data_IF_025642226256
#
_entry.id   IF_025642226256
#
_cell.length_a   1.000
_cell.length_b   1.000
_cell.length_c   1.000
_cell.angle_alpha   90.00
_cell.angle_beta   90.00
_cell.angle_gamma   90.00
#
_symmetry.space_group_name_H-M   'P 1'
#
loop_
_entity.id
_entity.type
_entity.pdbx_description
1 polymer ?
#
# COMPACT_ATOMS: atom_id res chain seq x y z
N UNK A 1 -26.00 2.47 10.18
CA UNK A 1 -26.04 2.58 8.38
C UNK A 1 -24.87 1.13 8.27
N UNK A 2 -24.73 -0.13 8.83
CA UNK A 2 -24.48 -0.98 8.61
C UNK A 2 -25.21 -2.39 8.21
N UNK A 3 -25.62 -2.24 7.23
CA UNK A 3 -25.87 -3.51 7.13
C UNK A 3 -25.82 -4.13 4.99
N UNK A 4 -25.47 -2.78 4.94
CA UNK A 4 -25.67 -2.40 3.74
C UNK A 4 -24.81 -3.58 2.29
N UNK A 5 -23.64 -4.03 3.18
CA UNK A 5 -22.52 -4.75 2.37
C UNK A 5 -23.18 -6.42 2.65
N UNK A 6 -24.34 -6.72 3.27
CA UNK A 6 -24.26 -8.00 3.08
C UNK A 6 -24.98 -8.65 1.56
N UNK A 7 -25.73 -7.67 1.00
CA UNK A 7 -26.81 -7.32 -0.38
C UNK A 7 -25.84 -7.38 -1.55
N UNK A 8 -24.77 -8.21 -1.78
CA UNK A 8 -24.22 -8.42 -3.35
C UNK A 8 -25.31 -7.72 -4.17
N UNK A 9 -24.82 -6.19 -4.89
CA UNK A 9 -25.79 -5.81 -5.64
C UNK A 9 -25.39 -6.41 -6.91
N UNK A 10 -26.36 -6.92 -7.68
CA UNK A 10 -25.94 -7.47 -9.16
C UNK A 10 -25.47 -6.40 -10.01
N UNK A 11 -25.03 -6.76 -11.28
CA UNK A 11 -23.69 -6.50 -12.43
C UNK A 11 -24.54 -5.48 -12.91
N UNK A 12 -24.07 -4.03 -12.72
CA UNK A 12 -24.67 -2.69 -13.27
C UNK A 12 -22.56 -2.14 -13.94
N UNK A 13 -22.32 -2.26 -15.27
CA UNK A 13 -21.32 -1.52 -15.39
C UNK A 13 -21.02 0.30 -15.37
N UNK A 14 -20.49 0.53 -14.32
CA UNK A 14 -20.21 1.82 -14.00
C UNK A 14 -18.88 1.50 -14.94
N UNK A 15 -19.28 2.83 -15.72
CA UNK A 15 -17.75 3.24 -16.56
C UNK A 15 -17.04 4.37 -15.66
N UNK A 16 -15.58 4.28 -15.37
CA UNK A 16 -15.10 5.04 -14.78
C UNK A 16 -15.06 6.77 -14.96
N UNK A 17 -15.22 6.76 -13.66
CA UNK A 17 -15.38 8.52 -13.91
C UNK A 17 -14.40 8.80 -13.56
N UNK A 18 -13.53 9.28 -14.54
CA UNK A 18 -12.08 9.97 -14.66
C UNK A 18 -12.39 11.79 -14.67
N UNK A 19 -12.15 12.45 -13.27
CA UNK A 19 -12.06 13.15 -12.98
C UNK A 19 -11.42 13.38 -11.73
N UNK A 20 -10.42 12.82 -11.47
CA UNK A 20 -9.17 13.49 -10.70
C UNK A 20 -7.86 13.67 -10.92
N UNK A 21 -7.18 14.76 -11.53
CA UNK A 21 -6.16 14.89 -11.47
C UNK A 21 -5.10 13.97 -12.48
N UNK A 22 -4.44 14.20 -13.09
CA UNK A 22 -3.50 13.74 -13.95
C UNK A 22 -2.42 14.18 -13.06
N UNK A 23 -1.35 13.64 -12.50
CA UNK A 23 -0.16 13.92 -11.75
C UNK A 23 0.71 14.19 -13.23
N UNK A 24 1.21 15.59 -13.07
CA UNK A 24 2.59 15.73 -14.03
C UNK A 24 3.74 15.65 -13.28
N UNK A 25 3.96 14.87 -12.44
CA UNK A 25 5.32 13.90 -12.30
C UNK A 25 5.64 13.00 -12.87
N UNK A 26 4.95 12.10 -13.73
CA UNK A 26 5.50 10.85 -14.48
C UNK A 26 6.44 11.12 -15.32
N UNK A 27 7.56 11.76 -15.13
CA UNK A 27 8.15 12.15 -16.06
C UNK A 27 9.65 11.14 -15.46
N UNK A 28 10.20 9.85 -15.97
CA UNK A 28 11.43 9.82 -15.98
C UNK A 28 11.38 8.24 -15.68
N UNK A 29 10.40 7.57 -16.16
CA UNK A 29 10.43 5.73 -15.95
C UNK A 29 10.45 6.01 -17.54
N UNK A 30 11.41 5.74 -18.00
CA UNK A 30 11.67 5.44 -20.02
C UNK A 30 10.19 3.64 -19.68
N UNK A 31 9.07 4.62 -20.48
CA UNK A 31 8.53 3.31 -21.03
C UNK A 31 8.90 2.77 -21.84
N UNK A 32 8.83 1.36 -21.78
CA UNK A 32 9.80 0.01 -22.80
C UNK A 32 8.94 0.14 -24.35
N UNK A 33 9.08 1.70 -24.48
CA UNK A 33 8.46 1.83 -25.91
C UNK A 33 9.22 2.06 -27.11
N UNK A 34 10.57 1.52 -26.44
CA UNK A 34 11.55 1.56 -27.45
C UNK A 34 12.01 0.50 -27.81
N UNK A 35 11.00 -0.89 -27.74
CA UNK A 35 10.86 -1.88 -28.87
C UNK A 35 10.12 -2.06 -29.90
N UNK A 36 9.99 -0.67 -30.55
CA UNK A 36 9.60 -0.44 -31.80
C UNK A 36 10.54 -0.94 -32.52
N UNK A 37 10.74 -1.90 -32.56
CA UNK A 37 11.39 -3.43 -33.28
C UNK A 37 10.92 -2.69 -35.42
N UNK A 38 12.65 -1.53 -35.41
CA UNK A 38 11.85 -1.29 -37.06
C UNK A 38 11.62 -2.94 -37.57
N UNK A 39 10.49 -2.45 -38.52
CA UNK A 39 9.57 -3.15 -39.40
C UNK A 39 10.37 -3.71 -40.28
N UNK A 40 11.19 -4.89 -40.43
CA UNK A 40 12.78 -5.12 -41.57
C UNK A 40 13.96 -5.23 -41.30
N UNK A 41 14.17 -5.33 -39.98
CA UNK A 41 15.20 -5.92 -39.20
C UNK A 41 15.96 -7.20 -39.27
N UNK A 42 16.48 -7.73 -39.63
CA UNK A 42 16.81 -9.29 -39.41
C UNK A 42 16.88 -10.19 -38.55
N UNK A 43 17.02 -9.75 -37.48
CA UNK A 43 17.28 -10.15 -36.05
C UNK A 43 18.87 -10.08 -35.62
N UNK A 44 18.81 -10.90 -35.09
CA UNK A 44 20.48 -11.20 -34.66
C UNK A 44 21.01 -12.97 -34.70
N UNK A 45 22.01 -12.97 -35.53
CA UNK A 45 22.97 -13.90 -35.35
C UNK A 45 24.00 -14.17 -34.46
N UNK A 46 23.21 -15.69 -33.14
CA UNK A 46 24.63 -15.93 -32.73
C UNK A 46 25.43 -17.08 -33.15
N UNK A 47 26.30 -17.21 -32.98
CA UNK A 47 27.36 -18.24 -33.51
C UNK A 47 27.83 -18.02 -32.40
N UNK A 48 27.71 -19.68 -32.19
CA UNK A 48 27.72 -20.71 -30.63
C UNK A 48 29.52 -21.71 -31.07
N UNK A 49 30.02 -21.55 -30.33
CA UNK A 49 31.20 -22.78 -30.30
C UNK A 49 30.94 -23.80 -29.68
N UNK A 50 30.80 -25.27 -30.14
CA UNK A 50 31.13 -26.12 -29.30
C UNK A 50 32.04 -26.96 -29.27
N UNK A 51 32.84 -27.78 -28.03
CA UNK A 51 33.75 -28.78 -28.08
C UNK A 51 33.08 -29.88 -26.62
N UNK A 52 33.34 -31.35 -27.81
CA UNK A 52 32.62 -32.60 -26.96
C UNK A 52 31.25 -32.31 -26.47
N UNK A 53 30.49 -31.13 -27.00
CA UNK A 53 28.96 -30.93 -26.86
C UNK A 53 28.75 -29.91 -25.51
N UNK A 54 29.76 -29.38 -25.34
CA UNK A 54 29.90 -28.09 -24.29
C UNK A 54 30.25 -26.99 -25.05
N UNK A 55 28.80 -26.10 -24.96
CA UNK A 55 29.29 -24.49 -25.45
C UNK A 55 30.10 -24.02 -24.60
N UNK A 56 31.51 -23.44 -25.62
CA UNK A 56 32.72 -22.64 -24.87
C UNK A 56 32.58 -21.36 -25.33
N UNK A 57 32.40 -21.21 -26.47
CA UNK A 57 31.84 -19.64 -26.64
C UNK A 57 30.68 -18.90 -27.33
N UNK A 58 30.30 -18.04 -26.85
CA UNK A 58 29.10 -17.23 -27.94
C UNK A 58 29.18 -16.55 -28.04
N UNK A 59 28.98 -15.73 -29.83
CA UNK A 59 28.55 -13.94 -30.08
C UNK A 59 27.99 -14.12 -30.82
N UNK A 60 27.16 -12.83 -30.38
CA UNK A 60 25.75 -12.28 -31.03
C UNK A 60 26.13 -11.22 -31.94
N UNK A 61 25.89 -11.01 -33.25
CA UNK A 61 25.90 -9.73 -33.68
C UNK A 61 24.63 -9.42 -34.73
N UNK A 62 24.38 -8.32 -34.94
CA UNK A 62 23.45 -8.26 -35.84
C UNK A 62 23.01 -9.02 -36.98
N UNK A 63 22.29 -9.59 -37.49
CA UNK A 63 22.12 -10.60 -39.09
C UNK A 63 22.48 -9.33 -40.34
N UNK A 64 22.09 -8.38 -39.99
CA UNK A 64 23.13 -7.66 -41.09
C UNK A 64 24.33 -7.07 -41.62
N UNK A 65 24.48 -7.54 -42.36
CA UNK A 65 26.03 -7.41 -42.73
C UNK A 65 26.69 -9.02 -42.86
N UNK A 66 25.95 -9.57 -42.11
CA UNK A 66 26.87 -10.97 -41.86
C UNK A 66 27.02 -11.98 -42.86
N UNK A 67 26.04 -11.75 -44.20
CA UNK A 67 26.35 -13.37 -45.32
C UNK A 67 25.08 -13.79 -44.80
N UNK A 68 24.14 -13.91 -43.76
CA UNK A 68 23.08 -15.05 -43.41
C UNK A 68 21.83 -14.17 -43.62
N UNK A 69 21.75 -12.93 -44.03
CA UNK A 69 20.54 -12.05 -44.44
C UNK A 69 19.02 -12.70 -44.95
N UNK A 70 19.60 -13.36 -45.80
CA UNK A 70 18.73 -14.39 -47.15
C UNK A 70 18.02 -15.24 -45.94
N UNK A 71 19.02 -16.08 -45.65
CA UNK A 71 18.43 -17.25 -44.71
C UNK A 71 17.76 -16.73 -43.24
N UNK A 72 17.69 -15.77 -42.38
CA UNK A 72 17.04 -15.21 -41.55
C UNK A 72 15.79 -14.51 -42.31
N UNK A 73 15.70 -14.00 -43.62
CA UNK A 73 14.34 -13.60 -44.01
C UNK A 73 13.58 -14.73 -44.55
N UNK A 74 13.97 -15.66 -44.97
CA UNK A 74 13.51 -17.66 -45.16
C UNK A 74 13.18 -17.73 -43.43
N UNK A 75 13.57 -18.02 -42.64
CA UNK A 75 13.16 -18.04 -41.25
C UNK A 75 12.11 -17.24 -40.88
N UNK A 76 12.40 -15.95 -40.62
CA UNK A 76 11.28 -15.00 -40.63
C UNK A 76 10.27 -15.28 -41.03
N UNK A 77 10.24 -15.88 -42.69
CA UNK A 77 8.95 -15.73 -43.33
C UNK A 77 8.06 -17.48 -42.65
N UNK A 78 9.00 -18.17 -42.31
CA UNK A 78 8.63 -19.30 -41.64
C UNK A 78 8.14 -19.34 -40.34
N UNK A 79 8.20 -18.33 -39.37
CA UNK A 79 8.02 -18.27 -38.21
C UNK A 79 6.34 -17.48 -38.38
N UNK A 80 5.49 -18.39 -38.28
CA UNK A 80 4.03 -17.86 -37.45
C UNK A 80 4.11 -16.63 -36.47
N UNK A 81 3.83 -15.45 -36.26
CA UNK A 81 3.37 -14.69 -35.33
C UNK A 81 3.62 -15.09 -34.06
N UNK A 82 4.83 -15.52 -33.07
CA UNK A 82 4.00 -16.09 -31.97
C UNK A 82 3.02 -15.26 -31.00
N UNK A 83 1.49 -15.36 -31.24
CA UNK A 83 0.92 -14.29 -30.37
C UNK A 83 1.09 -13.93 -29.39
N UNK A 84 1.40 -12.54 -28.78
CA UNK A 84 1.93 -11.92 -27.50
C UNK A 84 1.07 -13.05 -25.89
N UNK A 85 1.89 -13.50 -25.81
CA UNK A 85 1.48 -14.19 -24.51
C UNK A 85 0.10 -13.20 -23.57
N UNK A 86 -1.15 -14.12 -23.89
CA UNK A 86 -2.32 -13.92 -23.58
C UNK A 86 -2.27 -13.58 -21.68
N UNK A 87 -2.12 -12.68 -21.02
CA UNK A 87 -2.24 -12.93 -19.74
C UNK A 87 -3.65 -12.66 -19.44
N UNK A 88 -3.89 -13.71 -18.85
CA UNK A 88 -5.63 -13.82 -18.17
C UNK A 88 -5.33 -13.30 -16.97
N UNK A 89 -6.13 -12.63 -16.96
CA UNK A 89 -6.34 -11.97 -15.08
C UNK A 89 -7.38 -12.95 -14.70
N UNK A 90 -6.84 -14.02 -13.94
CA UNK A 90 -8.31 -14.83 -13.46
C UNK A 90 -8.66 -14.00 -12.33
N UNK A 91 -9.82 -13.34 -11.84
CA UNK A 91 -10.49 -12.86 -10.96
C UNK A 91 -11.05 -13.59 -10.24
N UNK A 92 -10.27 -14.64 -9.18
CA UNK A 92 -11.00 -15.45 -7.94
C UNK A 92 -12.17 -14.54 -7.26
N UNK A 93 -13.31 -14.57 -7.72
CA UNK A 93 -14.43 -14.06 -6.61
C UNK A 93 -14.65 -14.33 -5.30
N UNK A 94 -13.68 -13.62 -4.51
CA UNK A 94 -13.75 -14.17 -3.11
C UNK A 94 -15.53 -13.81 -2.86
N UNK A 95 -15.99 -14.14 -1.26
CA UNK A 95 -17.00 -13.97 -0.83
C UNK A 95 -17.23 -12.76 -0.19
N UNK A 96 -18.08 -11.82 -0.32
CA UNK A 96 -17.78 -10.41 0.03
C UNK A 96 -17.54 -10.53 2.26
N UNK A 97 -18.04 -11.70 2.84
CA UNK A 97 -17.46 -11.49 3.96
C UNK A 97 -16.07 -12.08 4.45
N UNK A 98 -15.70 -12.90 3.20
CA UNK A 98 -14.06 -13.79 3.90
C UNK A 98 -13.18 -12.02 3.03
N UNK A 99 -13.44 -11.54 1.97
CA UNK A 99 -12.40 -10.47 1.62
C UNK A 99 -12.91 -9.11 2.35
N UNK A 100 -13.76 -9.20 3.07
CA UNK A 100 -13.48 -8.30 4.52
C UNK A 100 -13.05 -8.80 5.77
N UNK A 101 -12.96 -10.19 6.34
CA UNK A 101 -12.06 -10.47 6.89
C UNK A 101 -10.63 -10.38 6.73
N UNK A 102 -10.02 -10.78 5.72
CA UNK A 102 -8.81 -10.84 5.12
C UNK A 102 -8.59 -9.40 5.45
N UNK A 103 -9.34 -8.62 5.13
CA UNK A 103 -9.18 -6.79 5.04
C UNK A 103 -9.01 -6.16 6.44
N UNK A 104 -9.67 -7.03 7.10
CA UNK A 104 -9.70 -6.66 9.05
C UNK A 104 -8.38 -7.74 9.44
N UNK A 105 -7.98 -8.31 8.81
CA UNK A 105 -6.27 -9.07 9.31
C UNK A 105 -5.60 -8.15 9.08
N UNK A 106 -5.82 -7.96 7.34
CA UNK A 106 -4.43 -7.09 7.33
C UNK A 106 -4.38 -5.41 8.25
N UNK A 107 -5.18 -5.19 8.36
CA UNK A 107 -5.53 -3.47 9.29
C UNK A 107 -4.78 -4.05 10.80
N UNK A 108 -5.38 -5.13 11.04
CA UNK A 108 -5.10 -5.21 12.65
C UNK A 108 -3.62 -6.02 12.86
N UNK A 109 -2.82 -7.18 11.75
CA UNK A 109 -1.57 -7.61 11.99
C UNK A 109 -2.13 -8.89 11.94
N UNK A 110 -3.00 -9.69 11.38
CA UNK A 110 -3.13 -11.31 11.75
C UNK A 110 -4.77 -11.15 12.11
N UNK A 111 -4.50 -12.97 11.33
CA UNK A 111 -5.81 -13.52 12.26
C UNK A 111 -6.29 -14.03 13.77
N UNK A 112 -4.97 -14.20 14.33
CA UNK A 112 -4.86 -14.53 16.01
C UNK A 112 -4.90 -12.55 16.56
N UNK A 113 -5.02 -11.49 16.26
CA UNK A 113 -4.63 -10.35 16.61
C UNK A 113 -6.37 -9.95 16.19
N UNK A 114 -6.81 -10.37 15.55
CA UNK A 114 -8.26 -10.20 14.83
C UNK A 114 -9.11 -10.34 16.02
N UNK A 115 -8.98 -12.01 16.03
CA UNK A 115 -9.52 -13.07 16.86
C UNK A 115 -9.52 -12.19 18.65
N UNK A 116 -8.90 -11.54 18.63
CA UNK A 116 -8.65 -11.12 20.41
C UNK A 116 -8.96 -9.65 20.11
N UNK A 117 -9.00 -9.02 19.70
CA UNK A 117 -9.20 -7.31 18.92
C UNK A 117 -10.49 -6.77 20.27
N UNK A 118 -9.99 -6.49 21.22
CA UNK A 118 -10.64 -5.33 22.25
C UNK A 118 -10.62 -3.55 21.50
N UNK A 119 -12.13 -3.49 22.81
CA UNK A 119 -12.47 -2.19 22.36
C UNK A 119 -11.18 -1.33 23.91
N UNK A 120 -10.60 -2.10 24.24
CA UNK A 120 -9.64 -1.35 25.02
C UNK A 120 -8.93 0.08 24.63
N UNK A 121 -8.85 1.57 25.21
CA UNK A 121 -8.12 2.85 24.35
C UNK A 121 -6.74 2.03 24.50
N UNK A 122 -6.31 3.18 23.86
CA UNK A 122 -4.61 3.48 24.04
C UNK A 122 -4.47 4.04 25.28
N UNK A 123 -3.29 3.85 25.99
CA UNK A 123 -2.89 4.71 27.28
C UNK A 123 -3.23 6.13 26.89
N UNK A 124 -3.43 6.93 27.74
CA UNK A 124 -3.53 8.45 27.56
C UNK A 124 -1.84 8.85 27.07
N UNK A 125 -0.90 9.83 25.96
CA UNK A 125 -0.48 10.17 26.40
C UNK A 125 0.71 9.48 26.48
N UNK A 126 1.70 8.02 26.19
CA UNK A 126 2.37 7.56 26.76
C UNK A 126 3.70 7.99 26.60
N UNK A 127 4.57 8.34 26.87
CA UNK A 127 5.90 9.03 26.48
C UNK A 127 6.24 8.29 25.55
N UNK A 128 7.24 9.23 24.89
CA UNK A 128 8.17 8.34 23.93
C UNK A 128 9.54 8.04 24.59
N UNK A 129 9.71 6.45 24.50
CA UNK A 129 10.88 6.36 25.01
C UNK A 129 12.26 6.45 24.47
N UNK A 130 12.90 7.37 24.25
CA UNK A 130 14.19 7.54 23.30
C UNK A 130 15.54 6.92 23.50
N UNK A 131 15.59 6.36 24.63
CA UNK A 131 16.94 5.57 24.77
C UNK A 131 15.98 3.80 24.30
N UNK A 132 15.33 3.60 23.67
CA UNK A 132 14.91 2.74 23.07
C UNK A 132 15.25 2.60 21.71
N UNK A 133 15.24 3.69 21.03
CA UNK A 133 15.71 4.17 19.53
C UNK A 133 17.01 3.92 18.97
N UNK A 134 17.36 3.58 17.76
CA UNK A 134 18.36 3.46 17.37
C UNK A 134 19.47 4.87 17.68
N UNK A 135 20.60 5.08 18.13
CA UNK A 135 21.57 6.11 18.32
C UNK A 135 21.57 7.47 17.29
N UNK A 136 21.31 6.91 16.07
CA UNK A 136 21.45 7.93 14.85
C UNK A 136 20.15 8.54 14.63
N UNK A 137 19.21 8.51 15.47
CA UNK A 137 17.57 8.71 15.16
C UNK A 137 17.35 9.21 16.15
N UNK A 138 17.55 9.22 17.45
CA UNK A 138 17.43 9.87 18.77
C UNK A 138 16.57 11.09 18.75
N UNK A 139 18.04 12.02 18.19
CA UNK A 139 17.89 13.28 18.14
C UNK A 139 16.95 14.06 17.25
N UNK A 140 16.71 13.63 16.35
CA UNK A 140 15.29 13.43 14.95
C UNK A 140 14.34 13.37 15.76
N UNK A 141 14.37 12.18 16.32
CA UNK A 141 12.85 11.39 17.31
C UNK A 141 12.69 12.42 18.11
N UNK A 142 13.35 13.18 18.98
CA UNK A 142 13.23 13.67 20.16
C UNK A 142 12.58 15.76 19.36
N UNK A 143 13.11 15.96 18.32
CA UNK A 143 12.63 17.33 17.75
C UNK A 143 11.36 17.17 17.54
N UNK A 144 11.14 16.16 16.36
CA UNK A 144 9.44 15.91 16.44
C UNK A 144 8.80 15.32 17.13
N UNK A 145 9.28 14.48 18.36
CA UNK A 145 7.95 14.36 19.53
C UNK A 145 7.42 15.67 20.58
N UNK A 146 8.84 16.99 20.51
CA UNK A 146 8.48 18.23 20.32
C UNK A 146 7.67 18.79 19.80
N UNK A 147 7.43 18.36 18.72
CA UNK A 147 6.31 19.08 17.67
C UNK A 147 5.11 18.51 17.42
N UNK A 148 5.06 16.72 17.88
CA UNK A 148 3.13 16.22 18.40
C UNK A 148 2.91 16.70 19.71
N UNK A 149 4.00 17.12 20.38
CA UNK A 149 3.57 17.66 21.80
C UNK A 149 3.02 19.37 21.59
N UNK A 150 2.55 19.61 20.41
CA UNK A 150 2.21 20.86 20.20
C UNK A 150 0.83 20.63 19.61
N UNK A 151 0.74 19.85 18.99
CA UNK A 151 -0.70 19.67 18.32
C UNK A 151 -1.44 19.29 19.08
N UNK A 152 -3.05 20.23 19.03
CA UNK A 152 -3.98 20.05 19.86
C UNK A 152 -4.73 18.21 19.26
N UNK A 153 -4.85 17.55 19.50
CA UNK A 153 -5.75 16.38 18.55
C UNK A 153 -7.05 16.72 19.14
N UNK A 154 -7.76 16.47 18.34
CA UNK A 154 -9.13 16.53 18.42
C UNK A 154 -9.36 16.53 20.11
N UNK A 155 -10.51 17.11 20.96
CA UNK A 155 -11.02 16.48 22.82
C UNK A 155 -10.72 15.39 23.36
N UNK A 156 -11.79 14.90 22.18
CA UNK A 156 -12.46 13.46 22.57
C UNK A 156 -10.90 12.62 22.13
N UNK A 157 -10.36 12.54 21.57
CA UNK A 157 -9.10 11.43 21.20
C UNK A 157 -7.52 11.88 21.81
N UNK A 158 -7.44 12.92 22.27
CA UNK A 158 -6.42 13.49 22.32
C UNK A 158 -5.30 12.91 22.91
N UNK A 159 -5.48 12.43 24.32
CA UNK A 159 -4.41 11.08 24.72
C UNK A 159 -4.29 9.95 23.85
N UNK A 160 -4.90 9.84 23.66
CA UNK A 160 -4.56 8.62 22.79
C UNK A 160 -4.04 8.38 21.19
N UNK A 161 -4.29 9.51 20.71
CA UNK A 161 -3.56 9.94 19.26
C UNK A 161 -2.47 10.18 19.06
N UNK A 162 -1.92 10.90 20.59
CA UNK A 162 -0.49 11.55 21.02
C UNK A 162 0.43 10.06 20.99
N UNK A 163 -0.37 9.15 21.99
CA UNK A 163 0.27 7.95 22.11
C UNK A 163 0.48 7.18 20.80
N UNK A 164 -0.57 6.84 19.72
CA UNK A 164 -0.19 6.52 18.14
C UNK A 164 0.24 7.74 17.32
N UNK A 165 1.01 8.40 17.94
CA UNK A 165 1.77 8.97 17.23
C UNK A 165 2.92 8.98 17.50
N UNK A 166 3.57 8.67 19.09
CA UNK A 166 4.65 8.22 19.26
C UNK A 166 5.28 6.85 19.24
N UNK A 167 4.43 5.79 18.89
CA UNK A 167 4.51 4.52 18.62
C UNK A 167 4.79 4.98 17.47
N UNK A 168 4.11 5.18 16.10
CA UNK A 168 4.78 5.39 14.78
C UNK A 168 5.88 5.78 14.72
N UNK A 169 6.13 6.98 15.60
CA UNK A 169 7.52 7.28 15.53
C UNK A 169 8.67 6.58 16.03
N UNK A 170 8.26 5.81 17.00
CA UNK A 170 9.05 4.80 17.83
C UNK A 170 9.10 3.78 16.17
N UNK A 171 8.57 3.15 15.54
CA UNK A 171 8.25 2.35 14.76
C UNK A 171 9.09 2.37 13.56
N UNK A 172 8.78 4.37 12.91
CA UNK A 172 9.45 4.64 12.04
C UNK A 172 10.81 4.72 12.34
N UNK A 173 11.63 5.04 13.48
CA UNK A 173 12.91 5.11 13.89
C UNK A 173 13.41 3.08 13.58
N UNK A 174 13.03 2.50 13.61
CA UNK A 174 13.00 1.10 14.14
C UNK A 174 13.60 0.32 12.45
N UNK A 175 12.63 0.99 11.55
CA UNK A 175 12.57 1.04 9.83
C UNK A 175 13.33 1.70 9.14
N UNK A 176 14.05 2.81 10.00
CA UNK A 176 15.23 3.73 9.20
C UNK A 176 14.43 4.57 8.31
N UNK A 177 13.22 4.97 8.68
CA UNK A 177 12.31 5.80 7.63
C UNK A 177 13.24 7.53 8.48
N UNK A 178 13.68 7.70 9.88
CA UNK A 178 14.09 8.86 10.20
C UNK A 178 15.64 8.76 9.55
N UNK A 179 16.07 7.85 9.19
CA UNK A 179 17.76 8.00 8.83
C UNK A 179 17.19 8.70 7.32
N UNK A 180 16.06 8.07 6.62
CA UNK A 180 15.87 8.38 5.14
C UNK A 180 15.62 10.09 5.33
N UNK A 181 14.82 10.63 6.50
CA UNK A 181 14.33 11.73 6.87
C UNK A 181 15.29 12.73 7.39
N UNK A 182 16.38 12.21 7.54
CA UNK A 182 17.35 13.18 8.72
C UNK A 182 17.65 14.94 7.92
N UNK A 183 17.51 15.07 6.43
CA UNK A 183 17.31 16.13 6.30
C UNK A 183 15.95 16.90 5.89
N UNK A 184 14.67 16.15 6.04
CA UNK A 184 13.97 16.99 6.42
C UNK A 184 13.17 17.79 7.68
N UNK A 185 12.62 18.75 7.73
CA UNK A 185 12.56 19.90 8.98
C UNK A 185 11.58 18.89 10.07
N UNK A 186 12.04 18.63 11.17
CA UNK A 186 11.20 18.11 12.16
C UNK A 186 9.46 18.21 12.20
N UNK A 187 9.69 19.61 12.25
CA UNK A 187 7.73 19.69 11.69
C UNK A 187 7.30 19.12 10.86
N UNK A 188 7.45 19.18 9.52
CA UNK A 188 7.58 18.38 8.44
C UNK A 188 7.50 16.61 8.48
N UNK A 189 8.07 16.46 9.27
CA UNK A 189 7.96 14.49 9.69
C UNK A 189 6.95 14.61 10.80
N UNK A 190 6.87 15.27 11.68
CA UNK A 190 5.86 15.16 12.93
C UNK A 190 4.29 15.45 12.33
N UNK A 191 4.41 16.22 10.77
CA UNK A 191 2.86 16.33 10.06
C UNK A 191 2.94 15.01 9.43
N UNK A 192 4.19 14.14 8.78
CA UNK A 192 3.66 12.98 8.03
C UNK A 192 3.51 11.62 9.26
N UNK A 193 4.16 11.38 10.30
CA UNK A 193 3.68 10.84 11.33
C UNK A 193 2.13 10.87 11.48
N UNK A 194 1.68 12.50 11.66
CA UNK A 194 0.54 12.59 12.59
C UNK A 194 -0.66 12.05 10.83
N UNK A 195 -0.19 12.69 10.06
CA UNK A 195 -1.20 12.03 8.58
C UNK A 195 -1.61 11.02 8.67
N UNK A 196 -0.44 10.10 8.87
CA UNK A 196 -0.73 8.57 8.38
C UNK A 196 -1.37 7.70 9.57
N UNK A 197 -1.20 8.25 10.97
CA UNK A 197 -1.90 7.58 11.74
C UNK A 197 -3.60 8.50 11.56
N UNK A 198 -3.52 9.56 11.72
CA UNK A 198 -5.18 9.64 10.69
C UNK A 198 -6.03 9.05 9.81
N UNK A 199 -4.61 9.27 8.81
CA UNK A 199 -5.47 8.17 7.56
C UNK A 199 -5.70 6.43 8.43
N UNK A 200 -4.82 5.74 8.60
CA UNK A 200 -5.10 4.53 9.62
C UNK A 200 -6.17 4.19 10.36
N UNK A 201 -6.49 5.27 10.83
CA UNK A 201 -8.06 5.15 12.03
C UNK A 201 -8.97 5.70 11.59
N UNK A 202 -9.38 5.90 10.02
CA UNK A 202 -10.17 6.71 8.96
C UNK A 202 -10.50 7.56 9.83
N UNK A 203 -9.99 8.72 10.65
CA UNK A 203 -10.45 10.13 10.97
C UNK A 203 -10.35 11.41 10.41
N UNK A 204 -10.06 10.80 8.84
CA UNK A 204 -10.28 12.18 7.76
C UNK A 204 -10.50 11.33 6.08
N UNK A 205 -11.21 11.90 5.44
CA UNK A 205 -11.88 11.37 4.11
C UNK A 205 -12.93 11.52 4.05
N UNK A 206 -13.47 10.93 3.25
CA UNK A 206 -15.02 10.94 2.49
C UNK A 206 -15.81 10.36 3.59
N UNK A 207 -16.58 10.83 4.41
CA UNK A 207 -17.57 10.54 5.67
C UNK A 207 -17.33 10.58 6.68
N UNK A 208 -15.61 10.97 6.98
CA UNK A 208 -14.87 11.09 7.86
C UNK A 208 -15.23 12.66 9.02
N UNK A 209 -15.18 12.40 10.19
CA UNK A 209 -15.72 13.37 10.93
C UNK A 209 -14.98 14.84 11.21
N UNK A 210 -13.74 14.78 10.62
CA UNK A 210 -12.40 15.96 10.94
C UNK A 210 -11.74 16.09 9.32
N UNK A 211 -11.80 17.16 8.52
CA UNK A 211 -10.37 17.40 7.70
C UNK A 211 -9.05 17.21 8.27
N UNK A 212 -8.09 16.73 7.73
CA UNK A 212 -6.58 16.75 7.85
C UNK A 212 -6.15 18.18 8.52
N UNK A 213 -6.55 19.63 7.53
CA UNK A 213 -6.22 20.85 8.04
C UNK A 213 -6.65 20.67 9.99
N UNK A 214 -7.57 20.19 10.22
CA UNK A 214 -7.38 20.19 11.39
C UNK A 214 -6.40 20.22 12.30
N UNK A 215 -6.10 18.76 12.01
CA UNK A 215 -4.83 17.80 13.24
C UNK A 215 -3.29 18.30 12.64
N UNK A 216 -3.38 19.19 11.28
CA UNK A 216 -2.03 20.18 11.20
C UNK A 216 -1.81 21.22 11.78
N UNK A 217 -3.13 21.51 12.12
CA UNK A 217 -2.90 23.26 12.34
C UNK A 217 -1.94 23.09 13.85
N UNK A 218 -0.77 24.21 13.76
CA UNK A 218 0.08 24.45 14.92
C UNK A 218 1.48 23.91 14.28
N UNK A 219 1.72 22.61 13.16
CA UNK A 219 2.94 22.88 12.85
C UNK A 219 3.34 23.63 11.92
N UNK A 220 2.85 25.02 11.39
CA UNK A 220 3.41 26.20 10.14
C UNK A 220 3.34 25.02 9.25
N UNK A 221 2.86 23.76 8.79
CA UNK A 221 2.90 22.93 7.42
C UNK A 221 1.53 23.60 6.23
N UNK A 222 1.78 24.03 4.90
CA UNK A 222 1.07 24.50 4.08
C UNK A 222 0.23 23.37 3.79
N UNK A 223 0.52 22.08 3.32
CA UNK A 223 -0.28 21.05 2.68
C UNK A 223 -0.54 20.07 3.18
N UNK A 224 -1.13 18.74 3.42
CA UNK A 224 -0.69 17.34 3.50
C UNK A 224 -0.06 16.86 2.93
N UNK A 225 1.07 16.13 4.04
CA UNK A 225 2.63 15.35 3.51
C UNK A 225 2.18 14.02 2.82
N UNK A 226 1.40 13.70 2.04
CA UNK A 226 0.64 12.36 1.28
C UNK A 226 1.52 11.66 0.90
N UNK A 227 2.47 12.37 0.27
CA UNK A 227 3.89 11.27 -0.49
C UNK A 227 4.62 10.51 0.50
N UNK A 228 4.94 11.45 1.82
CA UNK A 228 5.66 10.64 2.71
C UNK A 228 4.81 10.20 4.01
N UNK A 229 4.18 10.29 3.81
CA UNK A 229 2.78 9.11 4.91
C UNK A 229 2.50 7.92 4.18
N UNK A 230 2.22 7.85 2.67
CA UNK A 230 1.93 6.98 2.17
C UNK A 230 3.26 6.00 2.24
N UNK A 231 4.45 6.57 2.08
CA UNK A 231 5.51 5.81 1.74
C UNK A 231 5.91 4.99 3.54
N UNK A 232 5.34 5.93 4.38
CA UNK A 232 5.41 5.16 5.72
C UNK A 232 5.10 4.10 6.28
N UNK A 233 3.47 4.64 5.91
CA UNK A 233 2.59 2.92 5.63
C UNK A 233 3.12 1.93 5.09
N UNK A 234 3.88 1.83 3.26
CA UNK A 234 3.84 0.98 2.46
C UNK A 234 5.06 0.39 3.36
N UNK A 235 6.44 1.06 4.10
CA UNK A 235 7.23 0.49 4.79
C UNK A 235 6.70 -0.11 5.93
N UNK A 236 6.27 0.45 6.91
CA UNK A 236 5.36 -0.31 8.21
C UNK A 236 4.78 -1.77 7.95
N UNK A 237 3.69 -1.09 6.97
CA UNK A 237 2.46 -2.21 6.70
C UNK A 237 2.25 -3.03 5.57
N UNK A 238 3.33 -2.71 4.29
CA UNK A 238 3.60 -3.32 3.69
C UNK A 238 2.87 -2.83 2.43
N UNK A 239 2.39 -3.63 1.44
CA UNK A 239 1.76 -3.44 0.36
C UNK A 239 -0.05 -3.90 0.88
N UNK A 240 -0.97 -2.39 0.77
CA UNK A 240 -2.09 -2.24 0.95
C UNK A 240 -3.40 -3.50 0.83
N UNK A 241 -3.28 -4.11 -0.30
CA UNK A 241 -4.08 -5.12 -1.04
C UNK A 241 -3.29 -5.61 -2.34
N UNK A 242 -2.82 -7.49 -2.07
CA UNK A 242 -2.48 -7.97 -2.83
C UNK A 242 -3.29 -8.19 -4.10
N UNK A 243 -4.72 -8.38 -3.97
CA UNK A 243 -5.63 -8.27 -5.21
C UNK A 243 -6.08 -7.01 -5.57
N UNK A 244 -5.10 -5.80 -5.53
CA UNK A 244 -5.36 -4.99 -6.09
C UNK A 244 -6.77 -4.00 -5.59
N UNK A 245 -7.96 -4.53 -5.28
CA UNK A 245 -8.58 -3.55 -4.45
C UNK A 245 -9.04 -3.98 -2.74
N UNK A 246 -9.41 -2.77 -1.92
CA UNK A 246 -10.21 -3.23 -0.99
C UNK A 246 -11.39 -3.52 -0.91
N UNK A 247 -12.25 -4.16 -0.13
CA UNK A 247 -13.29 -4.69 -0.09
C UNK A 247 -14.61 -3.47 -0.59
N UNK A 248 -15.47 -3.09 -1.20
CA UNK A 248 -15.86 -1.56 -1.72
C UNK A 248 -16.37 -1.02 -0.64
N UNK A 249 -16.90 -1.43 0.19
CA UNK A 249 -17.46 -0.68 1.67
C UNK A 249 -16.40 -0.83 2.67
N UNK A 250 -15.60 -1.25 2.73
CA UNK A 250 -14.17 -0.57 3.94
C UNK A 250 -14.20 0.54 4.15
N UNK A 251 -13.36 0.84 5.03
CA UNK A 251 -12.76 2.73 5.18
C UNK A 251 -11.68 2.85 3.79
N UNK A 252 -11.33 3.48 3.40
CA UNK A 252 -10.12 3.89 2.74
C UNK A 252 -9.13 4.18 3.34
N UNK A 253 -8.21 3.52 4.60
CA UNK A 253 -7.39 3.28 5.43
C UNK A 253 -6.15 3.27 4.77
N UNK A 254 -4.87 3.77 6.14
CA UNK A 254 -3.83 3.25 5.85
C UNK A 254 -3.49 1.79 6.47
N UNK A 255 -2.71 0.89 5.72
CA UNK A 255 -2.83 -0.83 6.65
C UNK A 255 -1.46 -0.25 7.03
N UNK A 256 -1.14 -0.66 8.59
CA UNK A 256 -0.27 -0.37 9.61
C UNK A 256 0.38 -1.59 10.16
N UNK A 257 -0.66 -2.32 10.10
CA UNK A 257 -0.60 -4.12 11.21
C UNK A 257 -0.61 -4.00 12.23
N UNK A 258 -0.70 -2.80 13.18
CA UNK A 258 -0.27 -3.03 14.43
C UNK A 258 -1.99 -2.29 15.45
N UNK A 259 -2.31 -2.99 16.09
CA UNK A 259 -3.59 -2.64 17.17
C UNK A 259 -3.10 -1.54 18.10
N UNK A 260 -1.79 -1.78 18.05
CA UNK A 260 -0.91 -0.86 19.22
C UNK A 260 -1.11 1.06 18.05
N UNK A 261 -1.59 1.37 16.84
CA UNK A 261 -1.31 2.51 16.46
C UNK A 261 -2.68 2.57 16.70
N UNK A 262 -4.25 1.69 16.77
CA UNK A 262 -5.64 1.80 16.49
C UNK A 262 -6.36 2.54 17.60
N UNK A 263 -6.80 4.01 17.63
CA UNK A 263 -7.43 4.51 18.84
C UNK A 263 -8.94 3.18 18.89
N UNK A 264 -9.57 3.61 20.23
CA UNK A 264 -10.46 2.93 21.00
C UNK A 264 -11.58 2.64 19.88
N UNK A 265 -11.77 4.17 18.93
CA UNK A 265 -12.84 4.78 18.02
C UNK A 265 -12.98 3.79 17.00
N UNK A 266 -11.90 3.70 16.66
CA UNK A 266 -11.84 2.88 15.20
C UNK A 266 -11.81 1.34 15.54
N UNK A 267 -11.14 1.05 16.21
CA UNK A 267 -11.33 -0.55 16.96
C UNK A 267 -12.76 -1.19 17.10
N UNK A 268 -13.42 -0.18 17.73
CA UNK A 268 -14.80 -0.36 17.79
C UNK A 268 -15.67 -0.61 16.43
N UNK A 269 -15.11 0.38 15.71
CA UNK A 269 -15.93 0.14 14.23
C UNK A 269 -15.20 -1.34 13.36
N UNK A 270 -13.87 -1.60 13.45
CA UNK A 270 -13.38 -2.59 13.27
C UNK A 270 -13.81 -3.91 13.84
N UNK A 271 -14.27 -4.06 15.04
CA UNK A 271 -14.99 -5.34 16.06
C UNK A 271 -16.30 -5.36 15.41
N UNK A 272 -16.95 -4.32 14.77
CA UNK A 272 -18.54 -4.36 14.37
C UNK A 272 -18.60 -4.88 13.08
N UNK A 273 -17.51 -4.24 12.15
CA UNK A 273 -17.06 -5.42 10.99
C UNK A 273 -17.00 -6.68 11.16
N UNK A 274 -16.13 -7.02 12.01
CA UNK A 274 -15.48 -8.19 11.97
C UNK A 274 -16.95 -9.22 12.41
N UNK A 275 -17.65 -8.61 13.59
CA UNK A 275 -18.71 -9.52 14.18
C UNK A 275 -19.84 -10.00 13.04
N UNK A 276 -20.07 -8.66 12.07
CA UNK A 276 -21.02 -8.69 10.94
C UNK A 276 -20.69 -9.63 9.69
N UNK A 277 -19.00 -9.85 9.38
CA UNK A 277 -18.64 -10.86 8.79
C UNK A 277 -18.29 -12.08 9.12
N UNK A 278 -18.50 -12.22 10.80
CA UNK A 278 -18.50 -13.71 10.98
C UNK A 278 -20.25 -14.39 10.62
N UNK A 279 -20.86 -13.46 11.36
CA UNK A 279 -22.65 -13.55 11.24
C UNK A 279 -23.39 -14.09 10.01
N UNK A 280 -22.31 -13.03 9.01
CA UNK A 280 -22.85 -13.27 7.19
C UNK A 280 -22.21 -14.68 7.15
N UNK A 281 -21.10 -15.57 7.47
CA UNK A 281 -20.24 -16.49 7.27
C UNK A 281 -21.27 -17.54 7.73
N UNK A 282 -21.06 -17.63 8.55
CA UNK A 282 -22.57 -18.53 9.77
C UNK A 282 -23.74 -18.66 9.21
N UNK A 283 -24.54 -17.39 8.24
CA UNK A 283 -25.30 -17.34 7.95
C UNK A 283 -25.58 -18.50 6.63
N UNK A 284 -24.49 -18.03 5.61
CA UNK A 284 -24.18 -19.06 4.66
C UNK A 284 -23.84 -20.34 4.76
N UNK A 285 -23.49 -21.01 5.63
CA UNK A 285 -22.40 -22.08 6.26
C UNK A 285 -24.24 -22.98 6.10
N UNK A 286 -24.97 -22.14 7.46
CA UNK A 286 -26.49 -23.12 7.76
C UNK A 286 -27.52 -23.02 6.33
N UNK A 287 -27.60 -22.28 5.01
CA UNK A 287 -28.25 -22.75 4.00
C UNK A 287 -27.94 -24.22 3.10
N UNK A 288 -26.50 -24.49 3.60
CA UNK A 288 -26.29 -25.33 2.87
C UNK A 288 -26.39 -26.99 3.18
N UNK A 289 -26.80 -27.00 4.24
CA UNK A 289 -27.15 -28.06 5.42
C UNK A 289 -28.76 -28.49 5.04
N UNK A 290 -29.87 -27.46 4.70
CA UNK A 290 -30.94 -27.42 5.02
C UNK A 290 -32.07 -28.14 3.79
#
# INVERSE_FOLDING_TARGET
MGERWLYGVDGGLLEPEDEWGRDPWLDGVPTSRDVGRAAGAPGTLTEIVLIDGHVVDSVSRPVSGSGYECAALEVAHLREPVPPPRVERVIVREEPQEEMLHWLERVVGGAEVLAVLDDDPLPLAEPLELDLLPLGSRDLASAVDEHLDLVDPAPILAGQLLTAYRRLLATAAHEGMLHLWRDVPPERTAAAIIHCVIKANALSGAGAPFGVATFLRGLGVGSPPTSRSRSLALVIGGTQWPHGRSPSQAPEVYVLGDTGLLVSRFRNELITYRDLAHTARAALGGVATG
#
